data_IF_229064636159
#
_entry.id   IF_229064636159
#
_cell.length_a   1.000
_cell.length_b   1.000
_cell.length_c   1.000
_cell.angle_alpha   90.00
_cell.angle_beta   90.00
_cell.angle_gamma   90.00
#
_symmetry.space_group_name_H-M   'P 1'
#
loop_
_entity.id
_entity.type
_entity.pdbx_description
1 polymer ?
#
# COMPACT_ATOMS: atom_id res chain seq x y z
N UNK A 1 1.63 14.80 -5.97
CA UNK A 1 3.07 14.62 -5.58
C UNK A 1 3.84 13.73 -6.70
N UNK A 2 5.34 14.55 -7.29
CA UNK A 2 6.36 14.36 -8.30
C UNK A 2 7.49 14.64 -8.11
N UNK A 3 7.86 14.66 -6.95
CA UNK A 3 8.86 15.42 -6.08
C UNK A 3 9.49 15.29 -4.73
N UNK A 4 9.14 13.90 -4.57
CA UNK A 4 9.30 12.63 -3.44
C UNK A 4 10.88 12.47 -4.06
N UNK A 5 11.84 12.18 -2.49
CA UNK A 5 12.49 11.27 -2.80
C UNK A 5 12.88 10.42 -4.30
N UNK A 6 12.50 9.34 -3.80
CA UNK A 6 11.81 8.42 -5.00
C UNK A 6 11.81 9.36 -6.64
N UNK A 7 11.20 10.18 -6.30
CA UNK A 7 11.15 10.82 -7.71
C UNK A 7 12.25 11.55 -8.63
N UNK A 8 12.98 12.12 -7.75
CA UNK A 8 14.36 12.84 -7.90
C UNK A 8 15.24 11.27 -7.84
N UNK A 9 15.76 10.37 -7.58
CA UNK A 9 15.76 9.62 -7.88
C UNK A 9 15.72 8.34 -8.91
N UNK A 10 14.53 8.29 -9.31
CA UNK A 10 14.53 7.44 -10.75
C UNK A 10 14.77 8.86 -11.94
N UNK A 11 14.54 9.57 -11.32
CA UNK A 11 14.94 10.90 -12.78
C UNK A 11 16.50 11.14 -12.82
N UNK A 12 17.56 10.65 -11.93
CA UNK A 12 18.51 11.06 -11.44
C UNK A 12 18.72 12.61 -11.48
N UNK A 13 18.33 12.83 -10.68
CA UNK A 13 17.98 14.41 -10.27
C UNK A 13 19.35 14.26 -9.22
N UNK A 14 19.82 15.95 -9.36
CA UNK A 14 20.85 16.05 -8.02
C UNK A 14 21.33 15.21 -7.43
N UNK A 15 22.38 14.45 -7.91
CA UNK A 15 23.06 13.34 -7.09
C UNK A 15 21.86 12.51 -6.36
N UNK A 16 20.72 12.86 -6.00
CA UNK A 16 19.79 12.12 -5.28
C UNK A 16 19.68 10.91 -5.17
N UNK A 17 20.91 9.95 -4.29
CA UNK A 17 20.67 8.64 -3.88
C UNK A 17 19.74 8.07 -2.69
N UNK A 18 19.15 6.74 -3.15
CA UNK A 18 18.36 5.70 -1.91
C UNK A 18 19.58 5.16 -1.21
N UNK A 19 19.18 5.09 0.25
CA UNK A 19 20.57 4.00 0.98
C UNK A 19 20.58 2.85 0.48
N UNK A 20 21.17 2.39 1.52
CA UNK A 20 21.22 0.74 0.90
C UNK A 20 19.96 -0.18 1.33
N UNK A 21 19.27 0.45 2.37
CA UNK A 21 18.07 -0.31 2.94
C UNK A 21 16.80 -0.37 2.14
N UNK A 22 16.81 1.07 1.70
CA UNK A 22 15.35 1.75 0.96
C UNK A 22 15.66 0.85 -0.22
N UNK A 23 17.28 0.98 -0.70
CA UNK A 23 17.22 0.11 -2.39
C UNK A 23 16.90 -1.21 -2.60
N UNK A 24 17.27 -1.68 -0.98
CA UNK A 24 16.48 -2.98 -0.70
C UNK A 24 15.12 -3.22 -0.56
N UNK A 25 14.87 -2.51 0.34
CA UNK A 25 12.69 -2.19 0.37
C UNK A 25 12.33 -1.36 -1.27
N UNK A 26 13.11 -1.14 -2.31
CA UNK A 26 12.57 -0.99 -3.38
C UNK A 26 12.64 -2.33 -4.23
N UNK A 27 13.83 -3.31 -3.83
CA UNK A 27 13.50 -4.69 -4.61
C UNK A 27 12.05 -5.28 -4.07
N UNK A 28 12.32 -5.49 -2.58
CA UNK A 28 10.89 -6.35 -2.37
C UNK A 28 10.04 -5.96 -2.65
N UNK A 29 9.93 -4.40 -2.68
CA UNK A 29 8.79 -4.15 -3.34
C UNK A 29 8.10 -4.31 -4.54
N UNK A 30 9.34 -4.40 -5.01
CA UNK A 30 8.36 -4.60 -6.71
C UNK A 30 8.62 -6.28 -6.65
N UNK A 31 9.23 -6.82 -6.31
CA UNK A 31 8.55 -8.54 -5.90
C UNK A 31 7.60 -8.85 -5.25
N UNK A 32 7.00 -8.46 -4.19
CA UNK A 32 6.15 -8.80 -3.49
C UNK A 32 4.55 -7.63 -3.21
N UNK A 33 4.87 -6.65 -3.73
CA UNK A 33 3.58 -5.94 -3.59
C UNK A 33 3.36 -5.54 -4.93
N UNK A 34 4.23 -4.58 -5.60
CA UNK A 34 3.96 -4.09 -7.46
C UNK A 34 3.09 -4.69 -8.39
N UNK A 35 2.57 -6.09 -7.75
CA UNK A 35 1.56 -6.98 -8.46
C UNK A 35 0.14 -5.94 -9.03
N UNK A 36 -0.01 -5.18 -7.54
CA UNK A 36 -1.20 -4.33 -7.19
C UNK A 36 -0.96 -2.82 -7.49
N UNK A 37 0.26 -2.57 -6.98
CA UNK A 37 0.89 -1.04 -6.45
C UNK A 37 2.11 -0.84 -7.65
N UNK A 38 1.46 -0.91 -8.64
CA UNK A 38 1.89 -0.51 -9.88
C UNK A 38 2.49 0.56 -10.54
N UNK A 39 3.14 0.92 -11.21
CA UNK A 39 3.70 2.32 -11.71
C UNK A 39 3.81 3.76 -11.24
N UNK A 40 3.92 4.48 -12.03
CA UNK A 40 4.30 6.07 -11.11
C UNK A 40 3.53 6.31 -10.07
N UNK A 41 2.55 5.79 -9.99
CA UNK A 41 1.45 5.88 -9.00
C UNK A 41 1.22 5.14 -7.70
N UNK A 42 1.97 4.06 -7.86
CA UNK A 42 1.92 2.83 -7.16
C UNK A 42 0.46 2.03 -7.14
N UNK A 43 -0.36 2.11 -8.01
CA UNK A 43 -1.49 1.64 -8.24
C UNK A 43 -1.65 0.99 -9.78
N UNK A 44 -2.52 -0.43 -10.25
CA UNK A 44 -3.00 -0.26 -11.39
C UNK A 44 -4.09 -0.14 -11.14
N UNK A 45 -4.80 1.06 -10.45
CA UNK A 45 -6.26 1.15 -10.49
C UNK A 45 -7.11 0.27 -10.82
N UNK A 46 -7.05 -0.98 -10.23
CA UNK A 46 -8.00 -1.99 -9.70
C UNK A 46 -8.97 -2.07 -8.57
N UNK A 47 -9.75 -3.01 -8.54
CA UNK A 47 -10.36 -3.36 -7.40
C UNK A 47 -10.15 -4.58 -6.81
N UNK A 48 -9.73 -4.67 -5.66
CA UNK A 48 -8.92 -5.94 -4.89
C UNK A 48 -9.64 -6.07 -3.38
N UNK A 49 -9.70 -7.43 -2.91
CA UNK A 49 -10.38 -7.59 -1.46
C UNK A 49 -8.64 -8.30 -1.16
N UNK A 50 -8.19 -7.56 -0.11
CA UNK A 50 -6.91 -7.61 0.65
C UNK A 50 -7.30 -8.59 1.72
N UNK A 51 -8.37 -9.52 2.08
CA UNK A 51 -9.27 -10.43 2.94
C UNK A 51 -8.78 -9.57 4.54
N UNK A 52 -9.04 -8.34 4.21
CA UNK A 52 -9.53 -6.82 5.45
C UNK A 52 -11.13 -7.66 6.01
N UNK A 53 -10.49 -8.19 7.73
CA UNK A 53 -11.21 -8.43 8.36
C UNK A 53 -12.93 -7.58 8.16
N UNK A 54 -13.97 -8.51 8.09
CA UNK A 54 -15.65 -7.25 7.71
C UNK A 54 -15.91 -6.64 9.34
N UNK A 55 -16.31 -5.61 9.16
CA UNK A 55 -16.34 -4.43 10.47
C UNK A 55 -18.35 -4.78 10.32
N UNK A 56 -18.25 -5.57 11.72
CA UNK A 56 -19.49 -5.85 11.73
C UNK A 56 -20.62 -4.72 11.79
N UNK A 57 -20.28 -3.28 12.46
CA UNK A 57 -21.12 -2.44 12.59
C UNK A 57 -20.96 -1.48 10.96
N UNK A 58 -19.99 -1.31 10.24
CA UNK A 58 -20.36 -0.46 8.83
C UNK A 58 -20.97 -1.72 7.61
N UNK A 59 -20.45 -3.05 7.81
CA UNK A 59 -20.96 -3.81 6.84
C UNK A 59 -20.40 -3.50 5.64
N UNK A 60 -19.34 -3.24 5.14
CA UNK A 60 -19.39 -2.26 3.70
C UNK A 60 -18.65 -3.36 2.50
N UNK A 61 -20.04 -3.40 1.80
CA UNK A 61 -19.97 -4.57 0.74
C UNK A 61 -19.10 -3.99 -0.32
N UNK A 62 -18.51 -3.03 -0.52
CA UNK A 62 -17.46 -2.18 -1.20
C UNK A 62 -17.80 -1.70 -2.88
N UNK A 63 -17.38 -2.47 -3.51
CA UNK A 63 -17.35 -1.85 -4.56
C UNK A 63 -18.75 -2.46 -5.19
N UNK A 64 -19.06 -3.64 -4.97
CA UNK A 64 -20.69 -3.99 -4.87
C UNK A 64 -21.70 -3.41 -4.90
N UNK A 65 -21.67 -2.43 -3.91
CA UNK A 65 -22.82 -1.00 -3.85
C UNK A 65 -22.70 -0.46 -5.24
N UNK A 66 -21.89 0.00 -5.87
CA UNK A 66 -21.86 0.43 -7.29
C UNK A 66 -22.19 -0.13 -8.43
N UNK A 67 -21.94 -1.66 -8.08
CA UNK A 67 -21.82 -2.60 -9.54
C UNK A 67 -22.73 -3.26 -9.51
N UNK A 68 -23.61 -3.76 -8.67
CA UNK A 68 -24.48 -4.63 -8.16
C UNK A 68 -24.11 -6.36 -8.14
N UNK A 69 -22.96 -6.56 -8.61
CA UNK A 69 -22.53 -7.99 -9.07
C UNK A 69 -21.66 -8.45 -7.85
N UNK A 70 -22.09 -9.59 -7.14
CA UNK A 70 -21.50 -10.74 -5.96
C UNK A 70 -20.25 -10.83 -6.25
N UNK A 71 -19.71 -10.68 -7.01
CA UNK A 71 -18.02 -10.83 -7.64
C UNK A 71 -17.25 -9.72 -7.41
N UNK A 72 -17.96 -8.63 -6.97
CA UNK A 72 -17.18 -7.36 -6.59
C UNK A 72 -17.54 -7.13 -5.09
N UNK A 73 -18.15 -8.45 -4.42
CA UNK A 73 -18.29 -7.74 -3.22
C UNK A 73 -17.23 -7.55 -2.35
N UNK A 74 -16.38 -7.08 -1.05
CA UNK A 74 -15.89 -6.44 -0.60
C UNK A 74 -14.18 -6.32 -1.30
N UNK A 75 -14.65 -5.99 -2.88
CA UNK A 75 -13.77 -5.18 -3.50
C UNK A 75 -13.71 -3.71 -3.64
N UNK A 76 -12.25 -2.99 -2.93
CA UNK A 76 -12.11 -2.05 -3.02
C UNK A 76 -10.83 -1.52 -3.84
N UNK A 77 -11.11 -0.42 -4.22
CA UNK A 77 -9.90 0.49 -5.03
C UNK A 77 -8.52 0.15 -4.77
N UNK A 78 -7.29 -0.46 -5.66
CA UNK A 78 -5.91 0.20 -4.90
C UNK A 78 -5.58 1.41 -4.62
N UNK A 79 -5.38 1.27 -3.54
CA UNK A 79 -5.31 2.89 -3.64
C UNK A 79 -3.58 3.03 -4.22
N UNK A 80 -3.31 4.72 -4.32
CA UNK A 80 -2.07 5.52 -4.42
C UNK A 80 -1.07 5.24 -3.25
N UNK A 81 0.42 4.93 -3.41
CA UNK A 81 1.15 5.17 -2.24
C UNK A 81 1.83 6.24 -2.12
N UNK A 82 1.76 7.69 -3.08
CA UNK A 82 2.21 8.86 -2.75
C UNK A 82 1.84 9.50 -1.67
N UNK A 83 2.57 10.03 -1.05
CA UNK A 83 2.75 10.21 0.99
C UNK A 83 2.25 9.31 1.53
N UNK A 84 1.88 7.85 1.46
CA UNK A 84 1.52 6.94 2.08
C UNK A 84 1.94 6.81 3.90
N UNK A 85 3.24 7.32 3.97
CA UNK A 85 4.01 7.95 5.06
C UNK A 85 2.72 8.98 6.10
N UNK A 86 2.43 9.54 5.87
CA UNK A 86 1.69 10.98 6.02
C UNK A 86 0.46 10.81 6.00
N UNK A 87 -0.69 10.00 5.81
CA UNK A 87 -2.08 9.84 5.57
C UNK A 87 -2.58 8.77 6.31
N UNK A 88 -1.94 8.10 7.53
CA UNK A 88 -2.84 7.36 8.46
C UNK A 88 -3.90 8.30 8.97
N UNK A 89 -4.99 7.55 9.24
CA UNK A 89 -4.97 6.33 9.71
C UNK A 89 -5.03 5.49 8.31
N UNK A 90 -5.09 3.86 8.29
CA UNK A 90 -4.88 3.40 6.92
C UNK A 90 -5.98 2.42 6.61
N UNK A 91 -6.31 1.46 5.27
CA UNK A 91 -7.33 0.86 5.04
C UNK A 91 -8.60 1.58 5.11
N UNK A 92 -9.53 1.06 4.34
CA UNK A 92 -10.90 1.83 3.69
C UNK A 92 -11.80 2.12 4.88
N UNK A 93 -11.23 1.87 5.74
CA UNK A 93 -11.80 1.67 7.40
C UNK A 93 -10.95 2.51 8.17
N UNK A 94 -9.94 2.62 8.10
CA UNK A 94 -8.96 3.61 8.90
C UNK A 94 -8.62 2.51 10.26
N UNK A 95 -8.95 1.37 10.45
CA UNK A 95 -8.27 0.51 11.22
C UNK A 95 -6.74 0.13 11.70
N UNK A 96 -5.89 0.57 10.71
CA UNK A 96 -4.72 0.20 11.27
C UNK A 96 -4.04 2.12 11.38
N UNK A 97 -3.32 1.84 12.89
CA UNK A 97 -2.57 3.51 12.41
C UNK A 97 -1.40 3.63 12.11
N UNK A 98 -0.59 2.27 11.89
CA UNK A 98 1.00 2.28 11.11
C UNK A 98 0.99 1.74 10.06
N UNK A 99 2.37 1.85 9.06
CA UNK A 99 2.67 0.90 8.05
C UNK A 99 3.09 -0.45 8.38
N UNK A 100 3.93 -0.81 9.70
CA UNK A 100 4.02 -1.80 10.72
C UNK A 100 2.55 -2.79 10.42
N UNK A 101 1.74 -2.62 10.93
CA UNK A 101 0.56 -2.66 10.99
C UNK A 101 -0.37 -3.13 9.67
N UNK A 102 0.23 -2.27 8.39
CA UNK A 102 -0.80 -2.77 7.34
C UNK A 102 0.10 -3.94 6.86
N UNK A 103 1.54 -3.76 6.94
CA UNK A 103 2.52 -4.86 6.47
C UNK A 103 2.15 -6.41 7.21
N UNK A 104 2.08 -5.98 8.32
CA UNK A 104 1.53 -6.94 9.69
C UNK A 104 -0.06 -7.70 8.83
N UNK A 105 -0.59 -7.33 8.26
CA UNK A 105 -1.88 -7.42 8.14
C UNK A 105 -1.72 -8.48 6.88
N UNK A 106 -1.00 -7.64 5.80
CA UNK A 106 -0.58 -8.61 4.93
C UNK A 106 0.36 -9.86 4.99
N UNK A 107 0.84 -9.82 5.90
CA UNK A 107 1.81 -11.17 6.69
C UNK A 107 1.57 -12.21 6.95
N UNK A 108 0.20 -12.01 7.54
CA UNK A 108 -0.55 -12.81 8.66
C UNK A 108 -1.64 -12.59 9.04
N UNK A 109 -2.60 -11.74 8.75
CA UNK A 109 -3.95 -10.88 9.22
C UNK A 109 -4.62 -11.24 8.12
N UNK A 110 -4.52 -11.41 6.85
CA UNK A 110 -5.43 -12.10 5.80
C UNK A 110 -6.29 -13.19 6.35
N UNK A 111 -7.79 -12.86 6.13
CA UNK A 111 -9.09 -13.46 6.11
C UNK A 111 -9.36 -13.95 5.23
N UNK A 112 -9.73 -15.45 4.87
CA UNK A 112 -9.85 -15.96 3.89
C UNK A 112 -11.72 -15.66 3.71
N UNK A 113 -12.16 -15.09 2.64
CA UNK A 113 -13.22 -13.71 2.37
C UNK A 113 -13.75 -14.63 1.37
N UNK A 114 -15.19 -14.26 0.84
CA UNK A 114 -15.59 -14.09 -0.41
C UNK A 114 -14.70 -13.12 -1.20
N UNK A 115 -14.43 -13.72 -2.67
CA UNK A 115 -13.52 -13.08 -3.67
C UNK A 115 -12.25 -12.20 -3.03
N UNK A 116 -11.61 -12.95 -2.17
CA UNK A 116 -10.29 -12.79 -1.84
C UNK A 116 -9.58 -12.22 -3.37
N UNK A 117 -8.28 -11.84 -3.19
CA UNK A 117 -7.55 -11.86 -4.26
C UNK A 117 -6.45 -12.97 -4.33
N UNK A 118 -6.44 -13.63 -5.23
CA UNK A 118 -6.01 -15.02 -5.71
C UNK A 118 -4.26 -14.64 -5.22
N UNK A 119 -4.06 -13.66 -5.46
CA UNK A 119 -1.98 -13.32 -5.46
C UNK A 119 -2.33 -13.45 -4.11
N UNK A 120 -2.94 -13.74 -3.13
CA UNK A 120 -2.61 -13.57 -1.55
C UNK A 120 -2.78 -14.99 -1.35
N UNK A 121 -3.23 -15.82 -2.10
CA UNK A 121 -3.05 -17.40 -2.00
C UNK A 121 -1.88 -17.72 -1.96
N UNK A 122 -0.62 -18.57 -1.34
CA UNK A 122 0.45 -18.93 -1.38
C UNK A 122 0.15 -20.73 -1.90
N UNK A 123 1.15 -20.97 -2.85
CA UNK A 123 1.24 -22.41 -3.59
C UNK A 123 0.78 -23.65 -2.46
N UNK A 124 0.81 -23.16 -1.42
CA UNK A 124 1.11 -24.27 -0.24
C UNK A 124 -0.20 -24.18 0.47
N UNK A 125 -0.83 -23.34 0.16
CA UNK A 125 -2.70 -23.06 0.58
C UNK A 125 -2.38 -22.09 1.91
N UNK A 126 -1.68 -21.49 2.32
CA UNK A 126 -1.41 -20.33 3.10
C UNK A 126 -1.95 -19.32 2.46
N UNK A 127 -2.63 -17.84 3.47
CA UNK A 127 -2.69 -16.97 2.85
C UNK A 127 -1.70 -16.10 3.66
N UNK A 128 -1.79 -14.50 2.70
CA UNK A 128 -0.66 -13.94 3.25
C UNK A 128 0.53 -13.53 2.58
N UNK A 129 1.59 -12.73 2.46
CA UNK A 129 2.70 -12.41 1.29
C UNK A 129 4.27 -12.39 2.42
N UNK A 130 4.44 -13.29 2.26
CA UNK A 130 5.70 -13.77 3.50
C UNK A 130 6.96 -13.07 3.42
N UNK A 131 6.85 -12.28 4.60
CA UNK A 131 8.33 -11.50 5.23
C UNK A 131 8.34 -11.64 6.04
N UNK A 132 10.07 -11.16 6.14
CA UNK A 132 10.87 -10.92 8.06
C UNK A 132 10.41 -9.93 8.20
N UNK A 133 10.97 -9.22 9.46
CA UNK A 133 10.28 -8.25 10.13
C UNK A 133 11.70 -7.13 9.75
N UNK A 134 12.43 -7.98 8.99
CA UNK A 134 13.89 -6.89 8.41
C UNK A 134 13.18 -6.63 7.15
N UNK A 135 12.28 -7.41 6.08
CA UNK A 135 11.78 -7.41 5.23
C UNK A 135 10.91 -5.92 5.15
N UNK A 136 10.05 -6.25 6.08
CA UNK A 136 9.03 -5.22 7.05
C UNK A 136 9.65 -3.99 6.59
N UNK A 137 11.08 -3.50 7.26
CA UNK A 137 11.48 -2.34 7.83
C UNK A 137 11.62 -1.92 6.50
N UNK A 138 12.66 -2.67 5.63
CA UNK A 138 12.97 -2.00 4.68
C UNK A 138 11.69 -1.70 3.62
N UNK A 139 11.19 -2.13 3.24
CA UNK A 139 9.71 -1.78 2.73
C UNK A 139 9.09 -0.62 3.24
N UNK A 140 9.15 -0.43 4.27
CA UNK A 140 8.86 0.85 4.97
C UNK A 140 9.62 2.09 4.91
N UNK A 141 10.98 1.68 4.93
CA UNK A 141 12.31 2.76 4.53
C UNK A 141 11.93 3.28 3.20
N UNK A 142 11.70 1.99 2.21
CA UNK A 142 11.46 2.73 0.67
C UNK A 142 9.90 3.10 0.86
N UNK A 143 8.83 2.94 1.42
CA UNK A 143 7.35 3.43 1.43
C UNK A 143 7.82 5.08 1.60
N UNK A 144 8.39 5.32 2.75
CA UNK A 144 8.70 6.71 2.74
C UNK A 144 9.37 7.79 2.30
N UNK A 145 10.61 7.12 1.18
CA UNK A 145 10.78 7.53 0.02
C UNK A 145 9.68 8.23 -1.00
N UNK A 146 8.48 7.76 -0.96
CA UNK A 146 7.14 8.42 -1.75
C UNK A 146 6.55 9.56 -1.38
N UNK A 147 7.63 10.15 -0.21
CA UNK A 147 6.65 11.34 0.86
C UNK A 147 7.15 12.80 0.22
N UNK A 148 6.82 13.41 -0.54
CA UNK A 148 6.81 14.98 -1.02
C UNK A 148 6.75 15.63 -0.13
N UNK A 149 7.91 15.74 0.79
CA UNK A 149 7.79 17.16 1.85
C UNK A 149 7.86 18.39 1.50
N UNK A 150 8.51 18.64 -0.05
CA UNK A 150 8.51 20.24 -0.42
C UNK A 150 7.12 20.58 -0.79
N UNK A 151 5.64 19.92 -0.89
CA UNK A 151 4.55 19.98 -1.25
C UNK A 151 4.28 20.13 0.23
N UNK A 152 4.03 19.16 1.18
CA UNK A 152 3.51 18.81 2.31
C UNK A 152 4.00 20.37 3.49
N UNK A 153 5.27 20.72 3.00
CA UNK A 153 5.63 21.93 3.88
C UNK A 153 6.03 22.93 3.10
N UNK A 154 4.81 23.28 2.47
CA UNK A 154 5.24 24.69 1.48
C UNK A 154 4.12 25.31 2.42
N UNK A 155 4.80 26.38 2.61
CA UNK A 155 4.01 27.60 3.33
C UNK A 155 2.98 28.63 2.56
N UNK A 156 3.26 27.95 0.77
CA UNK A 156 2.02 28.61 0.30
C UNK A 156 0.96 27.89 0.50
N UNK A 157 0.88 26.41 0.91
CA UNK A 157 -0.15 25.59 1.00
C UNK A 157 -0.62 25.46 2.47
N UNK A 158 -0.01 26.00 3.68
CA UNK A 158 -0.43 25.97 4.77
C UNK A 158 -1.91 26.89 5.43
N UNK A 159 -2.71 26.28 5.46
CA UNK A 159 -3.74 26.96 6.27
C UNK A 159 -3.29 27.26 7.73
N UNK A 160 -2.93 28.98 7.38
CA UNK A 160 -2.82 29.26 8.60
C UNK A 160 -1.57 29.16 9.67
#
# INVERSE_FOLDING_TARGET
>A
SSNSKYDKFSRNEGNVTLTANELQGMELFNQKCASCHAGELFTDQTYRNNGLAIDPQYNDIGRERVTGFPEDRYKFKVPNLRNVEVTFPYMHDGRFATLEAVLEHYRSGIQDTENIDESLRQTDGTLGIPMTDEEKARIIDFLKTLTDTDFIFDQRFSEF
#
